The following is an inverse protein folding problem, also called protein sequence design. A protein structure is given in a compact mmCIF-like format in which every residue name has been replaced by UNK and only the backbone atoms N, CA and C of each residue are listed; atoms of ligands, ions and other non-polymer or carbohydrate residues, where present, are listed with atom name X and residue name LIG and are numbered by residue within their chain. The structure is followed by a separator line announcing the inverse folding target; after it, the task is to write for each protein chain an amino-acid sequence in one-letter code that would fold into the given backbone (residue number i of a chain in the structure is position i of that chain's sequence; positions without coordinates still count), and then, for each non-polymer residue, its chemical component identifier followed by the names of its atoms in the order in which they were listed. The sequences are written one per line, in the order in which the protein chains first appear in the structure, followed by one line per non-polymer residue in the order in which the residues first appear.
data_IF_890763457630
#
_entry.id   IF_890763457630
#
_cell.length_a   1.000
_cell.length_b   1.000
_cell.length_c   1.000
_cell.angle_alpha   90.00
_cell.angle_beta   90.00
_cell.angle_gamma   90.00
#
_symmetry.space_group_name_H-M   'P 1'
#
loop_
_entity.id
_entity.type
_entity.pdbx_description
1 polymer ?
#
# COMPACT_ATOMS: atom_id res chain seq x y z
N UNK A 1 -11.13 -7.81 13.92
CA UNK A 1 -9.60 -7.38 13.75
C UNK A 1 -8.42 -8.40 13.55
N UNK A 2 -8.71 -10.00 14.45
CA UNK A 2 -7.72 -10.44 14.37
C UNK A 2 -8.18 -11.61 12.89
N UNK A 3 -8.78 -11.43 12.63
CA UNK A 3 -8.99 -12.71 10.72
C UNK A 3 -8.28 -11.88 10.16
N UNK A 4 -8.67 -10.44 9.78
CA UNK A 4 -8.19 -8.98 9.29
C UNK A 4 -6.53 -9.47 9.26
N UNK A 5 -6.09 -9.13 10.25
CA UNK A 5 -4.33 -9.35 10.80
C UNK A 5 -4.17 -10.38 10.49
N UNK A 6 -4.03 -11.17 10.98
CA UNK A 6 -3.87 -13.22 10.31
C UNK A 6 -3.97 -13.00 8.69
N UNK A 7 -5.06 -12.41 8.12
CA UNK A 7 -4.87 -12.63 6.69
C UNK A 7 -3.33 -11.60 6.29
N UNK A 8 -3.47 -10.92 7.03
CA UNK A 8 -2.62 -9.83 6.67
C UNK A 8 -0.75 -10.24 6.80
N UNK A 9 -0.80 -11.31 7.80
CA UNK A 9 0.69 -11.60 8.65
C UNK A 9 1.16 -12.88 7.66
N UNK A 10 0.01 -13.50 7.64
CA UNK A 10 0.16 -15.12 7.31
C UNK A 10 0.57 -15.57 6.04
N UNK A 11 1.04 -14.06 5.14
CA UNK A 11 1.43 -14.61 3.63
C UNK A 11 3.07 -14.42 3.64
N UNK A 12 3.21 -15.34 2.52
CA UNK A 12 5.05 -15.17 2.51
C UNK A 12 5.44 -14.34 2.36
N UNK A 13 6.53 -14.05 2.84
CA UNK A 13 7.21 -12.54 2.64
C UNK A 13 7.15 -11.65 1.18
N UNK A 14 7.52 -12.86 0.13
CA UNK A 14 7.62 -12.55 -1.40
C UNK A 14 6.27 -11.92 -1.63
N UNK A 15 5.13 -12.27 -0.96
CA UNK A 15 3.64 -12.17 -1.34
C UNK A 15 3.28 -10.91 -0.79
N UNK A 16 4.00 -10.54 0.24
CA UNK A 16 3.80 -9.07 1.04
C UNK A 16 4.67 -8.10 0.09
N UNK A 17 5.80 -8.14 -0.52
CA UNK A 17 6.52 -7.39 -1.08
C UNK A 17 5.89 -7.50 -2.13
N UNK A 18 5.62 -8.02 -3.31
CA UNK A 18 4.87 -8.20 -4.79
C UNK A 18 3.43 -7.42 -4.20
N UNK A 19 2.49 -7.50 -3.56
CA UNK A 19 1.22 -6.72 -3.07
C UNK A 19 1.53 -5.38 -2.77
N UNK A 20 2.57 -5.32 -2.15
CA UNK A 20 3.33 -3.65 -1.63
C UNK A 20 3.65 -3.09 -2.54
N UNK A 21 4.23 -4.14 -3.26
CA UNK A 21 4.30 -3.05 -4.74
C UNK A 21 3.37 -2.35 -5.46
N UNK A 22 2.50 -2.95 -5.75
CA UNK A 22 0.90 -2.90 -6.02
C UNK A 22 0.68 -1.64 -5.37
N UNK A 23 0.46 -1.67 -4.37
CA UNK A 23 0.49 -0.68 -3.05
C UNK A 23 1.04 0.87 -3.25
N UNK A 24 2.33 0.49 -3.13
CA UNK A 24 2.90 1.93 -3.37
C UNK A 24 2.95 2.21 -5.00
N UNK A 25 2.46 1.74 -5.87
CA UNK A 25 2.41 1.96 -7.12
C UNK A 25 1.53 3.03 -7.07
N UNK A 26 0.28 2.54 -6.92
CA UNK A 26 -1.22 3.00 -6.80
C UNK A 26 -1.17 4.34 -5.79
N UNK A 27 -0.20 4.68 -4.73
CA UNK A 27 -0.45 5.53 -3.86
C UNK A 27 0.45 6.72 -4.68
N UNK A 28 1.45 6.01 -5.66
CA UNK A 28 2.00 7.29 -6.12
C UNK A 28 1.56 7.87 -7.16
N UNK A 29 0.07 7.11 -7.80
CA UNK A 29 -0.86 7.33 -8.56
C UNK A 29 -1.62 8.18 -8.19
N UNK A 30 -2.23 7.69 -7.10
CA UNK A 30 -2.61 9.18 -6.52
C UNK A 30 -2.55 10.59 -6.39
N UNK A 31 -0.79 10.52 -5.79
CA UNK A 31 -0.01 11.84 -5.85
C UNK A 31 -0.23 12.64 -6.76
N UNK A 32 -0.29 12.00 -7.89
CA UNK A 32 -0.30 12.77 -9.24
C UNK A 32 -1.68 13.18 -9.89
N UNK A 33 -2.63 12.15 -9.87
CA UNK A 33 -4.31 12.20 -10.31
C UNK A 33 -4.41 13.27 -9.13
N UNK A 34 -4.51 13.45 -7.85
CA UNK A 34 -4.53 14.70 -6.94
C UNK A 34 -4.30 15.70 -7.52
N UNK A 35 -3.07 15.93 -8.10
CA UNK A 35 -2.22 17.42 -8.62
C UNK A 35 -2.81 17.85 -10.10
N UNK A 36 -3.37 16.70 -10.58
CA UNK A 36 -4.15 16.90 -11.72
C UNK A 36 -5.67 17.22 -11.67
N UNK A 37 -6.11 16.48 -10.50
CA UNK A 37 -7.17 17.30 -10.45
C UNK A 37 -7.65 18.79 -10.14
N UNK A 38 -8.00 19.58 -10.67
CA UNK A 38 -8.53 20.67 -10.45
C UNK A 38 -9.48 21.08 -9.37
N UNK A 39 -10.58 19.94 -9.24
CA UNK A 39 -11.50 20.16 -8.55
C UNK A 39 -11.35 19.51 -7.07
N UNK A 40 -11.63 20.19 -5.70
CA UNK A 40 -11.85 19.41 -4.47
C UNK A 40 -12.75 18.18 -4.46
N UNK A 41 -13.96 18.37 -5.25
CA UNK A 41 -14.68 16.98 -5.20
C UNK A 41 -13.85 15.96 -5.83
N UNK A 42 -12.84 16.06 -7.00
CA UNK A 42 -12.37 15.04 -7.84
C UNK A 42 -11.24 14.70 -7.10
N UNK A 43 -11.06 15.47 -6.51
CA UNK A 43 -9.53 15.48 -5.73
C UNK A 43 -9.96 13.97 -4.75
N UNK A 44 -10.75 14.79 -3.95
CA UNK A 44 -11.51 13.47 -2.90
C UNK A 44 -12.18 12.03 -3.48
N UNK A 45 -12.74 12.00 -4.60
CA UNK A 45 -13.30 10.74 -5.00
C UNK A 45 -12.15 10.02 -5.68
N UNK A 46 -11.13 10.91 -5.92
CA UNK A 46 -9.76 10.19 -6.41
C UNK A 46 -8.97 9.02 -4.99
N UNK A 47 -8.91 9.93 -3.99
CA UNK A 47 -8.34 9.67 -2.73
C UNK A 47 -9.53 8.62 -1.91
N UNK A 48 -10.15 8.63 -2.55
CA UNK A 48 -12.16 7.51 -1.99
C UNK A 48 -11.31 6.27 -2.80
N UNK A 49 -11.46 6.66 -3.98
CA UNK A 49 -11.20 5.37 -4.98
C UNK A 49 -9.75 4.84 -4.43
N UNK A 50 -8.93 4.93 -4.57
CA UNK A 50 -7.39 4.51 -4.78
C UNK A 50 -7.57 3.52 -2.99
N UNK A 51 -8.04 4.74 -2.14
CA UNK A 51 -7.95 3.49 -0.64
C UNK A 51 -8.75 2.87 -0.60
N UNK A 52 -10.29 2.56 -1.10
CA UNK A 52 -11.25 1.38 -1.31
C UNK A 52 -10.16 0.24 -1.94
N UNK A 53 -9.99 0.32 -3.18
CA UNK A 53 -8.88 -0.46 -3.60
C UNK A 53 -7.83 -0.92 -3.39
N UNK A 54 -7.38 -0.43 -2.58
CA UNK A 54 -6.23 -1.03 -1.51
C UNK A 54 -6.57 -1.98 -0.77
N UNK A 55 -8.03 -1.19 -0.31
CA UNK A 55 -8.66 -2.08 0.89
C UNK A 55 -9.35 -3.51 0.50
N UNK A 56 -10.26 -3.30 -0.57
CA UNK A 56 -10.77 -4.41 -1.23
C UNK A 56 -9.71 -5.07 -2.22
N UNK A 57 -8.43 -5.04 -2.15
CA UNK A 57 -7.95 -6.01 -2.94
C UNK A 57 -6.76 -6.61 -1.51
N UNK A 58 -7.22 -5.93 -0.76
CA UNK A 58 -6.03 -7.00 0.40
C UNK A 58 -5.01 -6.28 0.17
N UNK A 59 -4.26 -5.26 -0.13
CA UNK A 59 -3.00 -5.32 -0.50
C UNK A 59 -2.19 -4.42 0.34
N UNK A 60 -0.91 -5.50 0.61
CA UNK A 60 -0.02 -4.77 1.71
C UNK A 60 0.46 -2.74 1.70
N UNK A 61 -0.27 -2.91 2.26
CA UNK A 61 -0.04 -1.07 2.21
C UNK A 61 0.70 -0.86 3.62
N UNK A 62 1.35 0.02 4.10
CA UNK A 62 2.37 0.06 5.53
C UNK A 62 1.36 1.05 6.46
N UNK A 63 0.50 1.38 5.89
CA UNK A 63 -0.18 2.38 6.71
C UNK A 63 -1.61 1.75 7.21
N UNK A 64 -1.94 1.49 6.73
CA UNK A 64 -4.00 0.88 6.82
C UNK A 64 -3.44 -0.70 7.41
N UNK A 65 -2.90 -1.37 6.46
CA UNK A 65 -2.33 -2.79 6.88
C UNK A 65 -1.74 -2.72 8.38
N UNK A 66 -1.11 -1.57 8.30
CA UNK A 66 -0.25 -1.43 9.69
C UNK A 66 -1.15 -1.21 11.01
N UNK A 67 -2.13 -0.76 10.53
CA UNK A 67 -3.37 0.15 11.54
C UNK A 67 -3.84 -1.59 11.92
N UNK A 68 -4.64 -1.86 10.93
CA UNK A 68 -5.23 -3.58 11.33
C UNK A 68 -4.64 -4.46 11.92
N UNK A 69 -3.33 -4.97 11.94
CA UNK A 69 -2.04 -5.54 12.82
C UNK A 69 -1.81 -5.47 13.86
N UNK A 70 -1.76 -4.30 14.16
CA UNK A 70 -1.65 -3.34 15.45
C UNK A 70 -2.53 -3.56 16.31
N UNK A 71 -3.96 -3.09 15.47
CA UNK A 71 -4.98 -3.47 16.26
C UNK A 71 -5.36 -5.27 16.64
N UNK A 72 -4.96 -5.16 15.72
CA UNK A 72 -4.68 -7.29 15.79
C UNK A 72 -4.24 -7.65 17.22
N UNK A 73 -2.81 -7.31 16.75
CA UNK A 73 -1.84 -6.92 18.40
C UNK A 73 -2.33 -6.58 19.69
N UNK A 74 -2.73 -5.57 19.45
CA UNK A 74 -3.65 -5.04 20.93
C UNK A 74 -4.45 -5.28 21.23
N UNK A 75 -5.50 -5.95 20.47
CA UNK A 75 -6.72 -7.06 20.61
C UNK A 75 -6.00 -8.10 21.75
N UNK A 76 -4.92 -8.71 21.46
CA UNK A 76 -4.47 -9.95 22.09
C UNK A 76 -5.20 -11.39 21.21
N UNK A 77 -5.12 -10.70 19.95
CA UNK A 77 -5.70 -12.14 18.76
C UNK A 77 -4.94 -12.84 18.33
N UNK A 78 -3.90 -13.24 18.61
CA UNK A 78 -2.53 -14.39 18.30
C UNK A 78 -2.29 -13.27 17.36
N UNK A 79 -1.44 -12.02 17.03
CA UNK A 79 -0.33 -11.51 16.57
C UNK A 79 0.59 -11.20 17.50
N UNK A 80 1.66 -11.76 17.00
CA UNK A 80 2.91 -11.21 17.93
C UNK A 80 3.34 -9.97 17.25
N UNK A 81 4.39 -9.39 18.02
CA UNK A 81 5.18 -7.77 17.38
C UNK A 81 6.20 -8.21 16.34
N UNK A 82 6.26 -9.77 16.38
CA UNK A 82 7.95 -9.88 15.72
C UNK A 82 6.77 -10.18 14.38
N UNK A 83 5.28 -10.76 14.55
CA UNK A 83 4.37 -10.56 13.10
C UNK A 83 4.44 -9.01 12.37
N UNK A 84 3.79 -8.26 13.38
CA UNK A 84 3.92 -7.07 12.93
C UNK A 84 5.42 -6.13 12.42
N UNK A 85 6.19 -6.20 13.42
CA UNK A 85 7.73 -6.09 12.63
C UNK A 85 8.33 -6.59 10.89
N UNK A 86 7.71 -7.93 10.95
CA UNK A 86 7.91 -8.63 9.39
C UNK A 86 6.67 -7.97 8.85
N UNK A 87 5.54 -7.66 8.86
CA UNK A 87 4.56 -7.21 7.84
C UNK A 87 5.31 -5.64 7.63
N UNK A 88 5.50 -4.63 8.66
CA UNK A 88 5.79 -3.38 8.29
C UNK A 88 7.13 -3.27 7.13
N UNK A 89 8.33 -4.45 7.57
CA UNK A 89 9.37 -4.23 6.80
C UNK A 89 9.07 -4.86 5.24
N UNK A 90 8.29 -5.50 4.85
CA UNK A 90 8.20 -5.92 3.68
C UNK A 90 6.93 -5.37 2.85
N UNK A 91 6.20 -4.62 3.93
CA UNK A 91 4.75 -3.90 3.02
C UNK A 91 5.49 -2.59 2.51
N UNK A 92 6.47 -1.87 3.89
CA UNK A 92 7.18 -0.92 3.75
C UNK A 92 8.15 -0.72 2.63
N UNK A 93 8.90 -1.80 2.30
CA UNK A 93 9.91 -1.74 1.49
C UNK A 93 8.99 -2.24 0.10
N UNK A 94 8.05 -2.55 -0.34
CA UNK A 94 7.23 -2.89 -1.24
C UNK A 94 6.71 -1.67 -1.66
N UNK A 95 5.89 -1.17 -0.62
CA UNK A 95 5.82 0.18 -0.83
C UNK A 95 6.27 1.66 -1.42
N UNK A 96 7.48 1.45 -1.24
CA UNK A 96 8.79 2.04 -1.13
C UNK A 96 9.32 2.01 -3.33
N UNK A 97 9.73 0.75 -3.12
CA UNK A 97 9.75 -0.07 -4.33
C UNK A 97 8.23 0.48 -5.64
N UNK A 98 7.42 0.02 -5.42
CA UNK A 98 6.10 0.48 -6.03
C UNK A 98 6.05 2.37 -6.74
N UNK A 99 6.31 2.68 -5.14
CA UNK A 99 6.22 4.45 -5.49
C UNK A 99 7.37 4.91 -6.44
N UNK A 100 8.69 4.82 -6.23
CA UNK A 100 9.83 5.00 -7.16
C UNK A 100 9.50 4.43 -9.02
N UNK A 101 9.27 2.90 -8.52
CA UNK A 101 9.17 2.39 -9.68
C UNK A 101 8.35 3.20 -10.92
N UNK A 102 6.98 3.95 -10.34
CA UNK A 102 6.18 4.59 -10.99
C UNK A 102 6.97 5.76 -11.07
N UNK A 103 7.75 6.40 -10.72
CA UNK A 103 8.25 7.92 -10.70
C UNK A 103 9.21 7.21 -12.26
N UNK A 104 9.92 6.48 -12.16
CA UNK A 104 11.00 5.70 -13.14
C UNK A 104 10.66 5.80 -14.23
N UNK A 105 9.31 5.17 -14.18
CA UNK A 105 8.50 4.94 -15.88
C UNK A 105 8.34 5.92 -16.17
N UNK A 106 7.66 6.75 -15.53
CA UNK A 106 6.86 8.24 -16.06
C UNK A 106 7.95 9.24 -16.08
N UNK A 107 9.12 9.00 -15.34
CA UNK A 107 10.50 9.73 -16.04
C UNK A 107 11.26 9.92 -16.94
N UNK A 108 11.34 8.58 -17.11
CA UNK A 108 12.24 8.19 -18.17
C UNK A 108 11.47 7.10 -19.30
N UNK A 109 10.38 6.68 -19.40
CA UNK A 109 9.89 6.46 -20.40
C UNK A 109 9.58 7.64 -21.68
N UNK A 110 9.56 8.43 -21.43
CA UNK A 110 9.20 9.73 -22.50
C UNK A 110 10.38 9.79 -23.20
N UNK A 111 11.19 10.03 -22.50
CA UNK A 111 13.26 10.21 -22.65
C UNK A 111 13.67 9.57 -24.17
N UNK A 112 12.99 8.35 -24.77
CA UNK A 112 13.04 8.01 -26.19
C UNK A 112 12.69 8.20 -27.37
N UNK A 113 11.36 9.26 -27.01
CA UNK A 113 10.73 10.32 -28.13
C UNK A 113 11.22 11.67 -28.47
N UNK A 114 12.01 11.78 -28.35
CA UNK A 114 12.94 13.21 -28.78
C UNK A 114 14.38 13.19 -29.03
#
# INVERSE_FOLDING_TARGET
FGEIAEGLVGHPSWVILASGILAGWLMGLLSWLVIAARETISQIFVVWMIAVVIGLAHLHHSVIGGAEVLAGLFAGQGITAVDYLRFLAWATLGNVLGGVFLVALLKYGHVKQG
#
